data_IF_251846072675
#
_entry.id   IF_251846072675
#
_cell.length_a   1.000
_cell.length_b   1.000
_cell.length_c   1.000
_cell.angle_alpha   90.00
_cell.angle_beta   90.00
_cell.angle_gamma   90.00
#
_symmetry.space_group_name_H-M   'P 1'
#
loop_
_entity.id
_entity.type
_entity.pdbx_description
1 polymer ?
#
# COMPACT_ATOMS: atom_id res chain seq x y z
N UNK A 1 15.76 30.18 -75.51
CA UNK A 1 14.85 30.82 -74.74
C UNK A 1 14.07 29.49 -73.95
N UNK A 2 14.79 29.50 -72.64
CA UNK A 2 14.42 28.24 -71.86
C UNK A 2 14.41 28.89 -70.05
N UNK A 3 13.54 29.91 -69.99
CA UNK A 3 13.64 30.52 -68.35
C UNK A 3 12.85 30.16 -67.83
N UNK A 4 13.19 29.45 -66.44
CA UNK A 4 12.88 29.46 -65.43
C UNK A 4 11.23 28.93 -65.31
N UNK A 5 10.99 27.66 -64.91
CA UNK A 5 10.19 27.20 -64.23
C UNK A 5 10.57 26.05 -63.45
N UNK A 6 11.49 26.29 -61.95
CA UNK A 6 12.05 25.84 -61.10
C UNK A 6 11.80 26.32 -59.49
N UNK A 7 12.07 27.34 -59.33
CA UNK A 7 11.68 28.26 -57.86
C UNK A 7 10.17 28.07 -57.29
N UNK A 8 9.57 27.70 -58.94
CA UNK A 8 7.99 28.25 -57.89
C UNK A 8 7.51 26.63 -57.44
N UNK A 9 8.06 26.07 -57.67
CA UNK A 9 7.82 24.28 -56.96
C UNK A 9 7.79 24.21 -55.45
N UNK A 10 9.47 24.34 -55.79
CA UNK A 10 10.50 24.48 -54.49
C UNK A 10 9.97 25.41 -53.39
N UNK A 11 9.23 27.01 -53.48
CA UNK A 11 8.78 27.30 -52.61
C UNK A 11 7.39 27.37 -52.04
N UNK A 12 6.45 26.83 -53.09
CA UNK A 12 5.16 25.95 -52.82
C UNK A 12 5.10 24.69 -51.61
N UNK A 13 6.37 24.25 -52.02
CA UNK A 13 6.35 22.60 -51.21
C UNK A 13 7.23 23.34 -49.81
N UNK A 14 8.29 24.17 -49.66
CA UNK A 14 8.59 24.76 -48.67
C UNK A 14 7.73 25.25 -47.21
N UNK A 15 7.03 26.24 -48.26
CA UNK A 15 5.67 26.80 -47.33
C UNK A 15 4.41 25.52 -46.92
N UNK A 16 3.90 25.01 -47.46
CA UNK A 16 2.99 23.45 -47.13
C UNK A 16 4.30 22.36 -46.49
N UNK A 17 5.48 22.59 -46.15
CA UNK A 17 5.68 21.66 -45.09
C UNK A 17 5.89 22.49 -43.95
N UNK A 18 6.28 23.69 -43.82
CA UNK A 18 6.13 24.43 -42.72
C UNK A 18 5.11 24.72 -42.32
N UNK A 19 3.62 24.74 -42.80
CA UNK A 19 2.52 25.23 -42.10
C UNK A 19 2.51 23.55 -41.51
N UNK A 20 2.67 22.72 -42.27
CA UNK A 20 2.27 21.83 -41.94
C UNK A 20 2.95 21.31 -40.44
N UNK A 21 4.05 21.73 -40.47
CA UNK A 21 4.97 21.36 -38.84
C UNK A 21 4.72 22.46 -38.34
N UNK A 22 4.00 23.33 -38.52
CA UNK A 22 3.69 24.67 -37.66
C UNK A 22 2.39 23.93 -36.91
N UNK A 23 1.21 23.43 -37.64
CA UNK A 23 0.02 22.59 -36.85
C UNK A 23 0.27 21.62 -36.42
N UNK A 24 1.13 20.42 -36.65
CA UNK A 24 1.45 19.27 -35.66
C UNK A 24 2.20 19.69 -34.59
N UNK A 25 2.84 21.28 -34.76
CA UNK A 25 3.71 21.40 -33.33
C UNK A 25 2.89 21.85 -31.98
N UNK A 26 1.75 22.84 -33.05
CA UNK A 26 0.35 23.09 -32.13
C UNK A 26 -0.41 22.14 -31.68
N UNK A 27 -0.74 21.26 -32.36
CA UNK A 27 -1.47 19.97 -31.55
C UNK A 27 -0.58 19.39 -30.43
N UNK A 28 0.43 19.17 -30.85
CA UNK A 28 1.45 18.89 -29.64
C UNK A 28 0.98 19.36 -28.43
N UNK A 29 1.14 20.44 -28.63
CA UNK A 29 1.35 21.78 -27.54
C UNK A 29 -0.44 21.61 -27.08
N UNK A 30 -1.59 21.86 -27.98
CA UNK A 30 -2.98 21.39 -27.22
C UNK A 30 -2.84 19.88 -26.41
N UNK A 31 -2.06 19.44 -26.60
CA UNK A 31 -2.68 17.88 -25.99
C UNK A 31 -1.96 17.76 -25.16
N UNK A 32 -0.41 18.49 -25.00
CA UNK A 32 0.51 18.69 -23.77
C UNK A 32 0.09 19.23 -22.57
N UNK A 33 -0.85 20.61 -23.27
CA UNK A 33 -1.86 21.44 -22.26
C UNK A 33 -2.96 20.34 -22.00
N UNK A 34 -3.86 19.90 -22.76
CA UNK A 34 -4.50 19.00 -22.36
C UNK A 34 -4.89 17.66 -21.08
N UNK A 35 -3.29 17.24 -21.25
CA UNK A 35 -2.54 16.01 -20.45
C UNK A 35 -2.60 17.09 -18.88
N UNK A 36 -1.88 18.22 -19.30
CA UNK A 36 -1.75 18.73 -17.89
C UNK A 36 -2.95 19.40 -16.96
N UNK A 37 -4.20 19.84 -17.95
CA UNK A 37 -5.05 20.45 -17.33
C UNK A 37 -6.31 19.01 -16.52
N UNK A 38 -6.06 17.94 -17.64
CA UNK A 38 -6.71 16.78 -16.99
C UNK A 38 -6.04 16.09 -15.37
N UNK A 39 -4.24 16.08 -15.30
CA UNK A 39 -3.77 15.88 -14.30
C UNK A 39 -3.75 16.84 -12.88
N UNK A 40 -3.94 18.29 -13.46
CA UNK A 40 -4.72 19.43 -11.99
C UNK A 40 -5.56 19.34 -12.07
N UNK A 41 -7.22 18.67 -12.37
CA UNK A 41 -8.13 18.47 -12.36
C UNK A 41 -8.60 16.77 -11.18
N UNK A 42 -7.49 16.17 -11.71
CA UNK A 42 -7.24 14.74 -11.00
C UNK A 42 -7.17 15.01 -9.51
N UNK A 43 -5.55 15.76 -9.73
CA UNK A 43 -5.18 16.19 -8.44
C UNK A 43 -6.11 17.14 -7.49
N UNK A 44 -7.23 18.05 -8.13
CA UNK A 44 -7.94 18.92 -7.31
C UNK A 44 -9.36 17.82 -6.57
N UNK A 45 -9.76 16.58 -7.11
CA UNK A 45 -10.47 15.97 -7.17
C UNK A 45 -10.08 14.76 -5.70
N UNK A 46 -9.02 14.34 -6.23
CA UNK A 46 -8.27 13.42 -5.35
C UNK A 46 -7.74 14.20 -3.66
N UNK A 47 -7.70 15.28 -3.84
CA UNK A 47 -6.93 16.03 -2.69
C UNK A 47 -8.53 16.65 -2.07
N UNK A 48 -9.92 16.89 -2.90
CA UNK A 48 -11.10 16.85 -1.87
C UNK A 48 -11.32 15.43 -1.46
N UNK A 49 -11.05 14.33 -2.19
CA UNK A 49 -11.57 13.10 -1.82
C UNK A 49 -11.08 13.04 -0.48
N UNK A 50 -9.84 13.29 -0.28
CA UNK A 50 -8.86 13.35 1.10
C UNK A 50 -9.13 14.18 2.15
N UNK A 51 -9.97 14.89 1.38
CA UNK A 51 -10.48 15.91 2.81
C UNK A 51 -11.79 15.41 3.39
N UNK A 52 -12.84 15.14 2.40
CA UNK A 52 -13.94 14.67 2.55
C UNK A 52 -13.65 13.23 3.51
N UNK A 53 -13.04 12.64 2.85
CA UNK A 53 -12.28 11.16 4.15
C UNK A 53 -12.28 11.92 5.66
N UNK A 54 -11.48 12.13 5.63
CA UNK A 54 -10.57 12.94 6.89
C UNK A 54 -11.74 13.71 7.72
N UNK A 55 -12.87 14.46 6.96
CA UNK A 55 -13.75 15.08 7.87
C UNK A 55 -15.10 13.55 7.95
N UNK A 56 -15.07 13.31 7.53
CA UNK A 56 -16.30 11.66 7.58
C UNK A 56 -15.48 10.35 7.82
N UNK A 57 -15.10 10.35 8.83
CA UNK A 57 -14.05 8.77 9.04
C UNK A 57 -14.78 7.98 8.82
N UNK A 58 -16.22 8.05 9.46
CA UNK A 58 -17.26 6.31 8.85
C UNK A 58 -18.31 6.95 8.01
N UNK A 59 -17.68 7.25 7.22
CA UNK A 59 -18.85 7.51 5.92
C UNK A 59 -18.27 6.16 5.31
N UNK A 60 -19.51 5.29 4.13
CA UNK A 60 -18.89 4.53 3.03
C UNK A 60 -18.50 4.97 1.81
N UNK A 61 -17.66 4.11 1.04
CA UNK A 61 -17.20 4.95 -0.06
C UNK A 61 -18.41 5.25 -1.13
N UNK A 62 -19.30 5.19 -0.70
CA UNK A 62 -20.30 5.15 -1.78
C UNK A 62 -21.28 7.34 -1.18
N UNK A 63 -20.96 7.27 -0.04
CA UNK A 63 -21.14 8.62 0.57
C UNK A 63 -19.90 9.53 0.38
N UNK A 64 -18.77 9.19 0.51
CA UNK A 64 -17.60 9.88 -0.22
C UNK A 64 -17.64 10.34 -1.09
N UNK A 65 -17.86 8.86 -2.49
CA UNK A 65 -18.05 9.49 -4.20
C UNK A 65 -19.21 10.44 -4.02
N UNK A 66 -20.23 10.35 -3.11
CA UNK A 66 -21.67 11.19 -3.22
C UNK A 66 -21.37 12.55 -3.05
N UNK A 67 -20.18 12.77 -1.68
CA UNK A 67 -20.19 14.08 -1.20
C UNK A 67 -18.52 14.59 -2.15
N UNK A 68 -17.98 14.03 -2.95
CA UNK A 68 -16.64 14.32 -3.79
C UNK A 68 -17.15 15.26 -5.11
N UNK A 69 -18.35 14.20 -5.63
CA UNK A 69 -18.78 14.92 -6.97
C UNK A 69 -19.58 15.75 -6.88
N UNK A 70 -20.46 15.96 -5.55
CA UNK A 70 -21.20 16.70 -5.20
C UNK A 70 -22.89 16.58 -6.75
N UNK A 71 -24.08 17.70 -6.71
CA UNK A 71 -25.28 17.64 -7.09
C UNK A 71 -24.81 17.32 -8.88
N UNK A 72 -23.85 17.62 -9.15
CA UNK A 72 -23.71 17.78 -10.19
C UNK A 72 -23.09 16.31 -10.99
N UNK A 73 -22.77 15.84 -9.96
CA UNK A 73 -22.43 14.23 -10.29
C UNK A 73 -20.74 14.34 -10.61
N UNK A 74 -20.26 15.47 -10.91
CA UNK A 74 -18.91 15.60 -11.43
C UNK A 74 -18.26 17.38 -10.74
N UNK A 75 -17.08 17.17 -10.49
CA UNK A 75 -16.51 18.31 -9.95
C UNK A 75 -15.86 19.25 -11.47
N UNK A 76 -16.10 20.21 -11.83
CA UNK A 76 -15.50 21.05 -12.88
C UNK A 76 -14.84 22.08 -12.87
N UNK A 77 -13.67 22.74 -13.16
CA UNK A 77 -12.77 23.55 -13.26
C UNK A 77 -12.17 24.27 -14.41
N UNK A 78 -10.95 24.99 -14.42
CA UNK A 78 -10.50 25.74 -15.67
C UNK A 78 -8.56 25.54 -14.73
N UNK A 79 -8.15 25.45 -15.65
CA UNK A 79 -6.25 25.83 -15.51
C UNK A 79 -5.85 25.78 -16.88
N UNK A 80 -4.70 26.87 -16.64
CA UNK A 80 -3.94 27.23 -18.18
C UNK A 80 -4.79 27.47 -19.23
N UNK A 81 -6.06 27.72 -19.11
CA UNK A 81 -6.87 28.83 -19.77
C UNK A 81 -7.62 27.45 -20.93
N UNK A 82 -7.82 26.22 -20.30
CA UNK A 82 -8.62 25.36 -20.74
C UNK A 82 -9.33 24.95 -19.35
N UNK A 83 -10.14 24.02 -19.92
CA UNK A 83 -11.50 23.55 -18.83
C UNK A 83 -10.97 21.87 -18.36
N UNK A 84 -11.77 21.39 -16.85
CA UNK A 84 -10.84 20.07 -16.85
C UNK A 84 -12.85 19.82 -16.24
N UNK A 85 -13.22 18.06 -16.31
CA UNK A 85 -14.58 17.70 -15.51
C UNK A 85 -13.88 16.49 -14.49
N UNK A 86 -14.20 16.23 -13.84
CA UNK A 86 -13.43 15.25 -12.60
C UNK A 86 -14.75 14.17 -11.45
N UNK A 87 -14.70 13.04 -11.90
CA UNK A 87 -15.33 12.31 -10.90
C UNK A 87 -14.67 11.24 -10.11
N UNK A 88 -15.77 10.76 -9.09
CA UNK A 88 -15.35 9.66 -8.18
C UNK A 88 -16.03 8.55 -9.21
N UNK A 89 -16.31 7.17 -9.16
CA UNK A 89 -17.64 6.08 -9.02
C UNK A 89 -17.09 5.30 -8.56
N UNK A 90 -17.97 4.57 -7.88
CA UNK A 90 -17.49 3.69 -6.80
C UNK A 90 -17.12 2.43 -7.92
N UNK A 91 -16.09 1.57 -7.45
CA UNK A 91 -16.10 0.37 -8.05
C UNK A 91 -15.95 -0.79 -7.13
N UNK A 92 -16.29 -0.78 -5.67
CA UNK A 92 -16.40 -1.93 -4.86
C UNK A 92 -16.92 -1.33 -3.46
N UNK A 93 -17.46 -2.08 -2.87
CA UNK A 93 -17.58 -1.56 -1.43
C UNK A 93 -16.52 -0.68 -0.83
N UNK A 94 -15.04 -1.28 -1.11
CA UNK A 94 -13.43 -0.43 0.07
C UNK A 94 -13.11 0.27 -1.34
N UNK A 95 -13.76 0.67 -2.32
CA UNK A 95 -12.67 1.43 -3.48
C UNK A 95 -13.71 2.03 -4.62
N UNK A 96 -12.97 3.35 -4.76
CA UNK A 96 -13.54 4.27 -5.79
C UNK A 96 -12.25 4.30 -6.95
N UNK A 97 -12.59 4.68 -8.25
CA UNK A 97 -12.38 4.97 -9.34
C UNK A 97 -12.11 6.49 -9.42
N UNK A 98 -11.27 7.69 -10.00
CA UNK A 98 -10.93 9.14 -10.22
C UNK A 98 -11.13 9.07 -11.67
N UNK A 99 -11.99 9.64 -12.40
CA UNK A 99 -11.61 10.37 -13.30
C UNK A 99 -11.44 11.72 -13.78
N UNK A 100 -10.69 12.19 -14.54
CA UNK A 100 -9.95 13.30 -14.73
C UNK A 100 -10.48 13.49 -16.55
N UNK A 101 -11.19 14.48 -16.86
CA UNK A 101 -10.63 14.77 -18.63
C UNK A 101 -10.60 16.84 -18.94
N UNK A 102 -9.30 16.39 -19.44
CA UNK A 102 -8.96 17.79 -19.60
C UNK A 102 -9.10 18.32 -21.14
N UNK A 103 -9.48 19.43 -21.31
CA UNK A 103 -10.00 20.03 -22.70
C UNK A 103 -9.20 21.35 -22.89
N UNK A 104 -8.27 21.41 -23.74
CA UNK A 104 -7.73 22.61 -24.70
C UNK A 104 -7.91 22.54 -25.96
N UNK A 105 -9.11 24.14 -26.41
CA UNK A 105 -8.91 23.66 -27.85
C UNK A 105 -9.43 22.50 -28.46
N UNK A 106 -9.39 21.81 -29.34
CA UNK A 106 -9.89 20.34 -30.13
C UNK A 106 -9.30 19.54 -28.79
N UNK A 107 -7.98 19.61 -28.45
CA UNK A 107 -7.79 18.52 -27.80
C UNK A 107 -8.06 17.98 -26.09
N UNK A 108 -8.14 16.48 -25.83
CA UNK A 108 -8.78 16.02 -24.72
C UNK A 108 -7.83 15.24 -24.13
N UNK A 109 -7.70 14.74 -23.14
CA UNK A 109 -6.78 13.82 -22.10
C UNK A 109 -7.61 13.30 -21.17
N UNK A 110 -8.12 12.37 -21.05
CA UNK A 110 -8.75 11.30 -20.31
C UNK A 110 -7.65 10.57 -18.79
N UNK A 111 -7.64 11.32 -17.67
CA UNK A 111 -6.55 10.05 -16.66
C UNK A 111 -7.65 9.58 -15.77
N UNK A 112 -7.57 8.18 -15.56
CA UNK A 112 -8.30 7.32 -14.95
C UNK A 112 -7.68 6.34 -13.77
N UNK A 113 -7.74 6.57 -12.69
CA UNK A 113 -6.97 5.57 -11.81
C UNK A 113 -7.84 5.26 -10.51
N UNK A 114 -8.03 4.09 -10.05
CA UNK A 114 -8.59 2.92 -8.89
C UNK A 114 -8.08 3.20 -8.28
N UNK A 115 -8.59 4.06 -6.65
CA UNK A 115 -8.34 3.82 -5.75
C UNK A 115 -9.14 3.00 -4.62
N UNK A 116 -7.71 2.08 -3.66
CA UNK A 116 -8.46 1.68 -2.73
C UNK A 116 -8.27 2.27 -1.56
N UNK A 117 -9.31 2.04 -0.65
CA UNK A 117 -8.66 2.78 1.13
C UNK A 117 -8.20 1.52 1.49
N UNK A 118 -6.84 1.50 1.86
CA UNK A 118 -6.47 1.01 3.33
C UNK A 118 -4.93 0.83 3.28
N UNK A 119 -4.57 0.65 4.69
CA UNK A 119 -3.94 -0.13 5.03
C UNK A 119 -2.24 -0.67 5.07
N UNK A 120 -1.48 0.03 4.65
CA UNK A 120 -0.19 -0.05 4.33
C UNK A 120 1.22 0.89 5.17
N UNK A 121 2.16 0.84 4.93
CA UNK A 121 3.63 1.39 5.32
C UNK A 121 4.28 1.52 4.02
N UNK A 122 4.20 3.23 3.50
CA UNK A 122 4.72 3.14 2.28
C UNK A 122 6.37 3.55 2.92
N UNK A 123 7.09 2.61 1.74
CA UNK A 123 8.86 2.42 2.10
C UNK A 123 9.38 3.90 1.24
N UNK A 124 9.66 4.73 2.06
CA UNK A 124 10.49 6.47 1.53
C UNK A 124 12.11 6.13 1.16
N UNK A 125 12.70 5.24 1.94
CA UNK A 125 13.95 4.97 1.04
C UNK A 125 14.49 3.59 0.94
N UNK A 126 15.40 3.01 0.39
CA UNK A 126 15.55 1.75 0.18
C UNK A 126 16.08 1.58 1.76
N UNK A 127 15.24 0.12 2.16
CA UNK A 127 15.36 -0.30 3.61
C UNK A 127 15.39 -1.90 3.82
N UNK A 128 16.54 -2.53 4.69
CA UNK A 128 16.29 -3.78 5.16
C UNK A 128 15.27 -4.12 5.86
N UNK A 129 13.86 -4.74 5.81
CA UNK A 129 13.26 -5.22 7.14
C UNK A 129 13.56 -6.36 7.57
N UNK A 130 13.94 -5.69 9.11
CA UNK A 130 14.18 -7.10 9.74
C UNK A 130 12.59 -6.87 11.03
N UNK A 131 12.39 -8.31 10.70
CA UNK A 131 11.40 -8.60 11.43
C UNK A 131 11.90 -10.22 12.18
N UNK A 132 11.62 -9.81 13.42
CA UNK A 132 12.06 -10.91 14.62
C UNK A 132 11.14 -11.54 15.45
N UNK A 133 10.94 -12.61 15.47
CA UNK A 133 10.53 -13.24 16.43
C UNK A 133 10.32 -12.87 18.03
N UNK A 134 9.37 -12.55 18.96
CA UNK A 134 9.46 -11.92 20.14
C UNK A 134 8.98 -12.86 21.18
N UNK A 135 7.72 -13.68 20.64
CA UNK A 135 7.10 -14.53 21.62
C UNK A 135 5.56 -15.22 21.20
N UNK A 136 5.32 -16.10 21.56
CA UNK A 136 3.82 -16.56 21.38
C UNK A 136 3.25 -17.86 22.75
N UNK A 137 2.96 -17.39 23.48
CA UNK A 137 2.21 -17.84 24.69
C UNK A 137 1.27 -19.23 24.75
N UNK A 138 0.33 -18.50 24.10
CA UNK A 138 -0.94 -19.25 23.95
C UNK A 138 -1.77 -19.16 22.85
N UNK A 139 -2.46 -20.28 21.85
CA UNK A 139 -3.56 -19.85 20.76
C UNK A 139 -3.73 -20.68 19.83
N UNK A 140 -3.84 -20.00 18.88
CA UNK A 140 -4.50 -21.10 17.55
C UNK A 140 -2.92 -21.15 16.78
N UNK A 141 -3.05 -22.05 15.99
CA UNK A 141 -1.50 -22.33 15.42
C UNK A 141 -1.87 -21.62 14.37
N UNK A 142 -1.15 -20.18 14.09
CA UNK A 142 -0.82 -19.15 13.25
C UNK A 142 0.36 -19.04 12.40
N UNK A 143 0.08 -18.48 11.48
CA UNK A 143 1.44 -18.18 10.38
C UNK A 143 1.40 -16.50 10.15
N UNK A 144 2.59 -15.93 10.17
CA UNK A 144 3.12 -14.45 10.08
C UNK A 144 3.40 -14.58 8.55
N UNK A 145 2.67 -13.66 7.80
CA UNK A 145 2.80 -12.93 6.40
C UNK A 145 3.14 -11.80 6.27
N UNK A 146 3.88 -11.44 5.43
CA UNK A 146 4.43 -9.84 5.23
C UNK A 146 3.12 -9.97 3.21
N UNK A 147 2.65 -8.73 3.13
CA UNK A 147 2.21 -7.87 2.32
C UNK A 147 2.66 -7.41 1.83
N UNK A 148 2.70 -7.18 0.59
CA UNK A 148 3.62 -6.30 -0.51
C UNK A 148 2.83 -5.86 -1.35
N UNK A 149 3.13 -4.67 -1.42
CA UNK A 149 2.67 -3.78 -2.76
C UNK A 149 3.49 -2.95 -3.12
N UNK A 150 3.84 -3.92 -4.50
CA UNK A 150 5.03 -2.43 -5.50
C UNK A 150 4.07 -1.73 -6.57
N UNK A 151 5.10 -0.58 -6.87
CA UNK A 151 4.24 0.32 -7.89
C UNK A 151 4.34 -0.37 -8.99
N UNK A 152 2.75 -0.56 -9.83
CA UNK A 152 2.52 -0.73 -11.08
C UNK A 152 3.75 -0.61 -12.35
N UNK A 153 4.95 0.59 -12.36
CA UNK A 153 5.80 0.83 -13.34
C UNK A 153 7.27 0.33 -12.72
N UNK A 154 6.95 -0.78 -11.25
CA UNK A 154 8.34 -0.79 -11.15
C UNK A 154 8.14 -2.95 -10.81
N UNK A 155 8.58 -3.22 -12.47
CA UNK A 155 7.97 -4.34 -13.01
C UNK A 155 9.44 -5.92 -12.97
N UNK A 156 10.45 -5.43 -11.91
CA UNK A 156 10.98 -6.42 -11.71
C UNK A 156 12.53 -6.12 -12.68
N UNK A 157 12.29 -4.76 -12.80
CA UNK A 157 13.42 -4.21 -12.68
C UNK A 157 13.65 -2.94 -11.55
N UNK A 158 14.53 -3.87 -10.29
CA UNK A 158 14.47 -2.93 -9.09
C UNK A 158 14.37 -1.41 -9.34
N UNK A 159 14.56 -0.53 -8.78
CA UNK A 159 15.39 0.78 -8.16
C UNK A 159 16.82 0.59 -8.26
N UNK A 160 17.50 -0.52 -8.71
CA UNK A 160 19.35 -0.48 -8.55
C UNK A 160 19.47 -0.36 -9.54
N UNK A 161 20.71 0.43 -9.56
CA UNK A 161 21.55 0.70 -10.21
C UNK A 161 21.78 -0.45 -11.43
N UNK A 162 22.02 -1.55 -11.33
CA UNK A 162 21.95 -2.95 -12.41
C UNK A 162 20.75 -3.28 -13.15
N UNK A 163 19.96 -2.78 -12.53
CA UNK A 163 18.66 -2.78 -13.31
C UNK A 163 17.74 -3.88 -13.55
N UNK A 164 18.10 -4.93 -12.67
CA UNK A 164 17.30 -6.45 -12.48
C UNK A 164 16.78 -6.73 -11.09
N UNK A 165 15.82 -6.88 -10.55
CA UNK A 165 15.02 -7.09 -9.46
C UNK A 165 14.85 -9.01 -9.25
N UNK A 166 15.48 -10.25 -8.88
CA UNK A 166 15.56 -11.49 -8.57
C UNK A 166 14.83 -11.78 -8.20
N UNK A 167 14.28 -10.81 -6.85
CA UNK A 167 12.94 -10.97 -6.22
C UNK A 167 11.40 -10.64 -6.55
N UNK A 168 11.32 -10.60 -8.05
CA UNK A 168 10.15 -10.14 -8.53
C UNK A 168 10.21 -10.11 -9.88
N UNK A 169 10.31 -11.36 -10.41
CA UNK A 169 10.53 -11.59 -11.54
C UNK A 169 9.30 -11.31 -12.96
N UNK A 170 8.78 -10.84 -12.57
CA UNK A 170 7.14 -10.13 -13.57
C UNK A 170 6.41 -11.33 -13.96
N UNK A 171 6.64 -11.18 -15.25
CA UNK A 171 6.02 -12.36 -16.17
C UNK A 171 6.57 -12.68 -17.59
N UNK A 172 8.05 -12.31 -17.13
CA UNK A 172 9.25 -12.54 -18.41
C UNK A 172 9.28 -13.85 -18.47
N UNK A 173 9.35 -14.41 -19.69
CA UNK A 173 10.21 -15.81 -20.16
C UNK A 173 11.24 -16.52 -19.24
N UNK A 174 11.69 -17.22 -19.33
CA UNK A 174 12.95 -17.78 -18.11
C UNK A 174 14.03 -17.35 -19.64
N UNK A 175 14.89 -16.40 -19.14
CA UNK A 175 16.04 -16.02 -19.99
C UNK A 175 15.82 -14.81 -20.73
N UNK A 176 14.81 -13.90 -20.66
CA UNK A 176 13.92 -12.86 -21.18
C UNK A 176 14.30 -11.18 -19.77
N UNK A 177 14.66 -11.84 -19.06
CA UNK A 177 15.03 -11.01 -17.72
C UNK A 177 16.52 -10.24 -17.62
N UNK A 178 16.81 -10.32 -18.39
CA UNK A 178 18.13 -9.94 -18.52
C UNK A 178 18.59 -9.37 -19.36
N UNK A 179 17.92 -8.43 -19.99
CA UNK A 179 18.22 -7.08 -20.73
C UNK A 179 17.56 -5.94 -20.26
N UNK A 180 18.59 -5.01 -19.59
CA UNK A 180 17.86 -4.08 -19.42
C UNK A 180 17.98 -2.70 -20.21
N UNK A 181 17.65 -2.77 -21.04
CA UNK A 181 17.27 -1.92 -22.31
C UNK A 181 15.88 -2.17 -22.87
N UNK A 182 14.94 -3.10 -22.89
CA UNK A 182 13.93 -4.00 -23.41
C UNK A 182 12.59 -3.97 -22.56
N UNK A 183 11.51 -3.04 -22.86
CA UNK A 183 10.07 -3.05 -22.01
C UNK A 183 9.52 -3.32 -22.75
N UNK A 184 9.12 -4.61 -22.46
CA UNK A 184 8.15 -5.78 -23.30
C UNK A 184 6.93 -6.40 -22.84
N UNK A 185 6.46 -4.94 -22.00
CA UNK A 185 5.21 -5.27 -21.03
C UNK A 185 3.71 -4.67 -21.94
N UNK A 186 3.09 -5.20 -22.14
CA UNK A 186 1.69 -4.58 -22.93
C UNK A 186 0.86 -3.69 -21.91
N UNK A 187 0.75 -2.52 -22.26
CA UNK A 187 0.23 -1.28 -21.77
C UNK A 187 -1.48 -1.63 -21.70
N UNK A 188 -1.83 -2.61 -20.48
CA UNK A 188 -3.22 -2.10 -20.26
C UNK A 188 -3.58 -2.09 -18.90
N UNK A 189 -4.24 -0.72 -18.69
CA UNK A 189 -5.24 -0.62 -17.41
C UNK A 189 -4.39 -0.11 -16.20
N UNK A 190 -5.26 1.00 -15.70
CA UNK A 190 -5.09 1.84 -14.52
C UNK A 190 -4.81 1.42 -13.33
N UNK A 191 -3.82 0.22 -12.93
CA UNK A 191 -3.08 0.40 -11.82
C UNK A 191 -1.86 0.90 -11.02
N UNK A 192 -2.00 1.44 -10.19
CA UNK A 192 -1.18 2.18 -9.56
C UNK A 192 0.05 0.93 -8.55
N UNK A 193 -0.88 0.09 -7.92
CA UNK A 193 0.56 -0.70 -7.32
C UNK A 193 0.02 -2.63 -7.58
N UNK A 194 0.73 -2.87 -7.80
CA UNK A 194 0.45 -4.61 -7.67
C UNK A 194 0.65 -5.00 -6.06
N UNK A 195 -0.09 -5.56 -5.78
CA UNK A 195 -0.13 -6.69 -4.26
C UNK A 195 0.41 -7.88 -4.94
N UNK A 196 1.73 -8.36 -4.29
CA UNK A 196 2.23 -9.48 -4.68
C UNK A 196 1.63 -10.42 -3.82
N UNK A 197 1.54 -11.79 -4.16
CA UNK A 197 1.33 -13.00 -3.21
C UNK A 197 1.79 -12.75 -1.25
N UNK A 198 1.28 -12.58 -0.37
CA UNK A 198 1.90 -12.49 0.47
C UNK A 198 2.97 -13.81 0.97
N UNK A 199 4.05 -13.17 0.89
CA UNK A 199 5.14 -13.79 1.71
C UNK A 199 5.33 -14.54 2.72
N UNK A 200 5.12 -15.79 3.08
CA UNK A 200 5.31 -16.35 4.44
C UNK A 200 7.16 -16.05 5.37
N UNK A 201 6.39 -15.06 6.83
CA UNK A 201 7.61 -14.76 7.05
C UNK A 201 7.88 -16.02 8.36
N UNK A 202 6.65 -16.30 8.98
CA UNK A 202 6.58 -17.70 10.02
C UNK A 202 5.88 -18.58 9.75
N UNK A 203 6.48 -19.15 9.78
CA UNK A 203 5.66 -20.81 9.36
C UNK A 203 4.32 -20.89 10.11
N UNK A 204 3.18 -21.58 10.16
CA UNK A 204 2.19 -22.14 11.13
C UNK A 204 2.53 -23.14 12.14
N UNK A 205 2.68 -22.29 13.80
CA UNK A 205 3.00 -23.04 15.12
C UNK A 205 1.96 -21.86 15.81
N UNK A 206 2.29 -22.47 17.23
CA UNK A 206 1.48 -21.75 18.54
C UNK A 206 2.76 -22.05 19.32
N UNK A 207 2.55 -21.39 21.01
CA UNK A 207 3.71 -21.68 22.06
C UNK A 207 4.91 -22.08 21.92
N UNK A 208 5.74 -20.85 21.29
CA UNK A 208 6.67 -21.05 20.77
C UNK A 208 7.29 -19.91 21.65
N UNK A 209 7.25 -19.48 22.56
CA UNK A 209 8.14 -19.00 23.89
C UNK A 209 9.34 -19.18 23.82
N UNK A 210 10.50 -18.06 23.90
CA UNK A 210 11.90 -18.35 23.54
C UNK A 210 12.16 -18.75 22.26
N UNK A 211 11.08 -19.34 21.21
CA UNK A 211 12.07 -19.57 19.62
C UNK A 211 12.38 -18.29 18.67
N UNK A 212 13.47 -17.62 19.17
CA UNK A 212 14.08 -16.83 18.06
C UNK A 212 13.84 -17.19 16.77
N UNK A 213 13.35 -16.94 15.86
CA UNK A 213 13.21 -16.30 14.34
C UNK A 213 13.47 -15.43 13.92
N UNK A 214 14.54 -14.90 12.54
CA UNK A 214 14.71 -13.61 12.11
C UNK A 214 14.07 -13.89 10.87
N UNK A 215 13.55 -13.01 10.15
CA UNK A 215 13.35 -12.65 8.70
C UNK A 215 13.64 -11.67 8.44
N UNK A 216 14.20 -11.21 7.07
CA UNK A 216 15.01 -9.89 6.77
C UNK A 216 14.80 -9.96 4.90
N UNK A 217 14.09 -9.29 4.25
CA UNK A 217 14.19 -8.94 3.37
C UNK A 217 14.28 -7.09 2.77
N UNK A 218 14.53 -7.03 1.84
CA UNK A 218 15.20 -5.68 1.06
C UNK A 218 13.32 -4.99 0.62
N UNK A 219 13.24 -4.07 0.62
CA UNK A 219 12.32 -3.05 0.41
C UNK A 219 12.56 -1.89 -0.66
N UNK A 220 12.02 -1.57 -1.47
CA UNK A 220 12.53 -0.95 -2.32
C UNK A 220 11.88 0.35 -1.99
N UNK A 221 12.33 1.74 -1.94
CA UNK A 221 11.59 2.95 -2.22
C UNK A 221 10.19 2.86 -2.77
N UNK A 222 8.63 3.55 -2.52
CA UNK A 222 7.69 2.97 -3.19
C UNK A 222 7.01 1.95 -2.74
N UNK A 223 7.79 0.90 -2.38
CA UNK A 223 6.82 -0.55 -1.81
C UNK A 223 5.50 -0.03 -0.55
N UNK A 224 4.74 -0.53 -0.44
CA UNK A 224 3.79 -0.40 0.38
C UNK A 224 3.78 -2.12 1.54
N UNK A 225 3.91 -2.36 2.22
CA UNK A 225 3.72 -3.44 3.30
C UNK A 225 2.93 -3.62 4.43
N UNK A 226 2.14 -4.83 4.85
CA UNK A 226 1.21 -4.96 6.02
C UNK A 226 2.19 -6.21 6.18
N UNK A 227 1.31 -6.64 7.83
CA UNK A 227 1.54 -8.28 7.99
C UNK A 227 0.53 -8.67 8.62
N UNK A 228 0.41 -9.68 7.96
CA UNK A 228 -0.98 -10.59 8.14
C UNK A 228 -1.14 -11.64 9.38
N UNK A 229 -1.66 -12.36 9.99
CA UNK A 229 -1.80 -13.20 11.04
C UNK A 229 -2.41 -13.80 10.27
N UNK A 230 -2.41 -15.42 9.67
CA UNK A 230 -3.23 -16.64 9.32
C UNK A 230 -3.46 -17.34 10.24
N UNK A 231 -4.87 -17.47 10.87
CA UNK A 231 -4.99 -18.34 12.03
C UNK A 231 -5.87 -19.60 11.72
N UNK A 232 -5.21 -21.03 12.30
CA UNK A 232 -5.83 -21.97 12.07
C UNK A 232 -6.67 -22.36 13.43
N UNK A 233 -7.97 -22.09 13.45
CA UNK A 233 -8.62 -22.10 14.86
C UNK A 233 -9.19 -23.86 15.14
N UNK A 234 -8.60 -24.41 13.89
CA UNK A 234 -9.23 -26.18 14.47
C UNK A 234 -8.18 -26.95 15.01
N UNK A 235 -7.22 -26.38 15.91
CA UNK A 235 -6.53 -26.62 17.19
C UNK A 235 -5.50 -28.07 16.38
N UNK A 236 -5.85 -28.49 15.03
CA UNK A 236 -4.98 -29.11 14.64
C UNK A 236 -3.24 -29.42 14.56
N UNK A 237 -3.31 -27.83 14.01
CA UNK A 237 -1.95 -27.52 13.47
C UNK A 237 -0.84 -28.45 12.47
N UNK A 238 -1.65 -28.94 11.64
CA UNK A 238 -1.32 -30.06 10.85
C UNK A 238 0.13 -29.51 9.99
N UNK A 239 -0.04 -28.14 9.71
CA UNK A 239 0.96 -27.68 8.84
C UNK A 239 2.29 -26.88 9.69
N UNK A 240 2.76 -27.51 10.80
CA UNK A 240 3.67 -26.83 11.78
C UNK A 240 4.70 -26.79 11.16
N UNK A 241 5.31 -25.60 10.98
CA UNK A 241 6.68 -25.68 10.54
C UNK A 241 6.39 -25.69 9.08
N UNK A 242 5.15 -25.56 8.58
CA UNK A 242 5.54 -26.30 6.59
C UNK A 242 5.17 -24.97 6.03
N UNK A 243 6.30 -24.98 4.88
CA UNK A 243 5.92 -23.30 3.76
C UNK A 243 4.44 -23.41 3.17
N UNK A 244 3.77 -22.63 3.34
CA UNK A 244 2.35 -22.35 2.94
C UNK A 244 1.81 -21.28 2.89
N UNK A 245 1.12 -20.45 1.97
CA UNK A 245 0.40 -19.13 1.20
C UNK A 245 -0.82 -19.64 2.13
N UNK A 246 -0.77 -17.57 2.19
CA UNK A 246 -2.35 -17.64 2.89
C UNK A 246 -3.42 -17.70 2.52
N UNK A 247 -3.77 -18.49 1.48
CA UNK A 247 -4.66 -18.81 0.33
C UNK A 247 -4.93 -20.60 1.05
N UNK A 248 -3.96 -20.98 2.03
CA UNK A 248 -4.38 -22.72 2.47
C UNK A 248 -5.13 -22.84 3.07
N UNK A 249 -6.47 -23.72 3.18
CA UNK A 249 -7.46 -24.34 3.71
C UNK A 249 -7.74 -24.42 5.25
N UNK A 250 -6.01 -24.90 5.70
CA UNK A 250 -6.28 -24.67 7.07
C UNK A 250 -5.97 -23.07 7.88
N UNK A 251 -6.08 -22.43 7.06
CA UNK A 251 -6.29 -20.97 7.67
C UNK A 251 -8.03 -21.06 7.96
N UNK A 252 -8.61 -20.68 8.77
CA UNK A 252 -10.13 -20.23 8.90
C UNK A 252 -10.24 -18.47 8.74
N UNK A 253 -9.00 -17.97 9.24
CA UNK A 253 -9.32 -16.09 8.98
C UNK A 253 -7.93 -15.47 9.20
N UNK A 254 -8.18 -14.54 8.28
CA UNK A 254 -6.83 -13.64 9.00
C UNK A 254 -6.80 -12.38 9.50
N UNK A 255 -5.73 -11.84 9.97
CA UNK A 255 -6.28 -10.51 10.69
C UNK A 255 -4.64 -9.76 10.29
N UNK A 256 -5.04 -8.63 9.81
CA UNK A 256 -4.08 -7.45 9.32
C UNK A 256 -3.72 -6.53 10.60
N UNK A 257 -2.25 -6.14 10.43
CA UNK A 257 -1.69 -5.64 11.79
C UNK A 257 -2.01 -4.26 11.57
N UNK A 258 -2.58 -3.45 10.03
CA UNK A 258 -2.53 -1.77 10.06
C UNK A 258 -3.71 -1.95 9.26
N UNK A 259 -4.27 -0.60 9.17
CA UNK A 259 -5.52 -0.03 8.85
C UNK A 259 -5.62 1.29 7.76
N UNK A 260 -4.40 2.37 7.69
CA UNK A 260 -4.19 3.31 7.16
C UNK A 260 -3.04 3.42 6.69
N UNK A 261 -3.04 3.90 5.01
CA UNK A 261 -1.54 4.25 4.50
C UNK A 261 -0.86 5.44 5.19
N UNK A 262 0.23 5.69 5.03
CA UNK A 262 0.83 5.82 5.99
C UNK A 262 2.51 6.09 5.77
N UNK A 263 3.70 7.02 5.75
CA UNK A 263 4.80 7.00 5.65
C UNK A 263 6.05 6.15 6.76
N UNK A 264 5.29 6.24 7.26
CA UNK A 264 5.68 6.42 9.35
C UNK A 264 4.87 5.36 10.28
N UNK A 265 5.33 4.67 10.68
CA UNK A 265 4.68 3.44 11.62
C UNK A 265 3.90 3.93 12.70
N UNK A 266 4.31 5.26 13.05
CA UNK A 266 3.63 5.69 14.09
C UNK A 266 2.72 6.50 13.78
N UNK A 267 2.02 6.90 12.85
CA UNK A 267 1.02 7.54 12.06
C UNK A 267 -0.03 6.84 11.90
N UNK A 268 0.31 5.38 11.88
CA UNK A 268 -0.57 3.86 11.88
C UNK A 268 -1.79 4.02 12.32
N UNK A 269 -2.74 4.07 11.65
CA UNK A 269 -4.06 3.02 12.44
C UNK A 269 -3.56 1.67 13.01
N UNK A 270 -3.24 1.32 13.82
CA UNK A 270 -3.58 -0.25 14.50
C UNK A 270 -4.96 -1.27 14.43
N UNK A 271 -4.75 -1.94 13.40
CA UNK A 271 -6.11 -2.97 13.28
C UNK A 271 -6.70 -3.57 14.61
N UNK A 272 -7.85 -3.93 14.65
CA UNK A 272 -8.44 -4.11 15.54
C UNK A 272 -7.97 -5.35 16.57
N UNK A 273 -7.09 -6.62 15.91
CA UNK A 273 -6.86 -7.51 16.21
C UNK A 273 -4.99 -7.45 16.33
N UNK A 274 -4.39 -6.74 16.45
CA UNK A 274 -3.08 -6.15 16.31
C UNK A 274 -2.67 -5.05 17.68
N UNK A 275 -2.21 -4.75 18.85
CA UNK A 275 -1.54 -3.84 19.27
C UNK A 275 0.10 -3.27 18.99
N UNK A 276 0.31 -2.40 18.51
CA UNK A 276 1.53 -1.76 17.80
C UNK A 276 1.99 -0.57 18.87
N UNK A 277 3.72 -0.79 19.16
CA UNK A 277 4.09 -0.81 19.98
C UNK A 277 5.50 -0.20 19.57
N UNK A 278 5.76 1.17 19.69
CA UNK A 278 7.25 1.90 19.46
C UNK A 278 8.12 1.52 21.06
N UNK A 279 9.02 1.08 20.62
CA UNK A 279 9.90 0.58 21.77
C UNK A 279 10.59 2.10 22.12
N UNK A 280 10.31 1.90 23.48
CA UNK A 280 10.36 3.54 24.68
C UNK A 280 12.14 3.02 24.56
N UNK A 281 12.93 1.76 24.36
CA UNK A 281 14.33 2.03 24.45
C UNK A 281 15.21 2.14 23.11
N UNK A 282 14.51 1.60 22.19
CA UNK A 282 14.73 1.89 20.85
C UNK A 282 13.60 2.36 19.85
N UNK A 283 13.85 3.68 19.67
CA UNK A 283 13.05 4.34 18.91
C UNK A 283 12.97 3.71 17.47
N UNK A 284 13.58 2.76 16.74
CA UNK A 284 13.59 2.68 15.68
C UNK A 284 12.94 1.16 15.39
N UNK A 285 12.49 0.70 16.54
CA UNK A 285 11.88 -1.07 17.32
C UNK A 285 10.42 -0.69 17.17
N UNK A 286 9.47 -1.87 16.60
CA UNK A 286 8.24 -1.41 16.67
C UNK A 286 7.75 -3.08 17.44
N UNK A 287 6.85 -3.29 18.04
CA UNK A 287 6.30 -4.53 18.76
C UNK A 287 4.74 -4.83 18.10
N UNK A 288 4.28 -5.73 17.31
CA UNK A 288 3.06 -5.83 16.56
C UNK A 288 3.22 -6.99 17.17
N UNK A 289 2.13 -7.04 18.20
CA UNK A 289 1.13 -8.37 18.90
C UNK A 289 0.10 -8.65 18.58
N UNK A 290 -0.48 -9.82 17.92
CA UNK A 290 -1.55 -10.34 17.53
C UNK A 290 -2.25 -11.03 18.44
N UNK A 291 -3.74 -10.42 18.06
CA UNK A 291 -5.05 -11.32 19.00
C UNK A 291 -5.16 -12.45 17.60
N UNK A 292 -6.00 -13.84 18.06
CA UNK A 292 -5.89 -14.91 17.35
C UNK A 292 -7.43 -15.24 17.42
N UNK A 293 -7.85 -14.99 18.93
CA UNK A 293 -9.28 -15.47 19.24
C UNK A 293 -10.26 -14.06 18.69
N UNK A 294 -11.63 -14.92 18.46
CA UNK A 294 -12.76 -13.99 18.18
C UNK A 294 -13.33 -13.04 19.39
N UNK A 295 -12.81 -11.55 19.37
CA UNK A 295 -13.38 -11.29 20.06
C UNK A 295 -14.40 -9.88 20.13
N UNK A 296 -15.22 -9.13 20.76
CA UNK A 296 -16.32 -8.15 20.10
C UNK A 296 -15.13 -7.01 20.34
N UNK A 297 -15.36 -5.65 18.86
CA UNK A 297 -14.17 -4.60 19.53
C UNK A 297 -14.01 -3.96 20.25
N UNK A 298 -15.67 -3.69 21.42
CA UNK A 298 -15.48 -3.33 22.38
C UNK A 298 -14.27 -3.85 23.46
N UNK A 299 -14.24 -4.86 23.43
CA UNK A 299 -13.19 -6.25 24.09
C UNK A 299 -12.00 -5.74 23.87
N UNK A 300 -11.52 -5.63 22.51
CA UNK A 300 -10.39 -5.47 22.12
C UNK A 300 -9.76 -3.92 22.54
N UNK A 301 -10.58 -2.71 22.06
CA UNK A 301 -10.78 -1.59 22.57
C UNK A 301 -10.19 -1.29 24.08
N UNK A 302 -11.25 -2.04 24.60
CA UNK A 302 -10.93 -1.80 26.39
C UNK A 302 -9.90 -2.42 26.99
N UNK A 303 -9.46 -3.61 26.54
CA UNK A 303 -7.88 -4.30 26.86
C UNK A 303 -6.82 -3.22 26.17
N UNK A 304 -6.49 -3.01 25.22
CA UNK A 304 -6.01 -1.96 24.66
C UNK A 304 -5.70 -0.76 25.88
N UNK A 305 -7.00 0.09 25.90
CA UNK A 305 -6.74 0.79 26.46
C UNK A 305 -6.53 1.10 28.00
N UNK A 306 -7.11 0.05 28.49
CA UNK A 306 -7.11 -0.22 30.13
C UNK A 306 -6.43 -1.16 30.64
N UNK A 307 -5.77 -2.05 30.37
CA UNK A 307 -5.12 -2.99 30.21
C UNK A 307 -5.57 -3.97 31.06
N UNK A 308 -5.37 -5.20 31.35
CA UNK A 308 -5.98 -6.49 31.78
C UNK A 308 -6.57 -6.20 33.25
N UNK A 309 -7.91 -6.48 33.26
CA UNK A 309 -8.50 -6.17 34.13
C UNK A 309 -9.36 -7.46 34.57
N UNK A 310 -10.34 -7.80 35.84
CA UNK A 310 -11.17 -8.81 36.33
C UNK A 310 -12.11 -9.41 34.88
N UNK A 311 -13.02 -10.20 35.25
CA UNK A 311 -13.96 -10.37 34.27
C UNK A 311 -14.57 -9.39 33.24
N UNK A 312 -15.07 -9.76 31.89
CA UNK A 312 -16.07 -8.63 31.14
C UNK A 312 -17.37 -8.41 32.00
N UNK A 313 -17.50 -6.93 32.53
CA UNK A 313 -18.97 -6.21 32.45
C UNK A 313 -19.60 -5.85 31.56
N UNK A 314 -20.63 -6.68 31.36
CA UNK A 314 -21.63 -6.33 30.07
C UNK A 314 -22.13 -4.84 30.22
N UNK A 315 -21.99 -4.27 31.35
CA UNK A 315 -22.83 -3.04 31.51
C UNK A 315 -22.12 -2.23 31.49
N UNK A 316 -20.52 -2.02 32.09
CA UNK A 316 -20.12 -0.83 31.87
C UNK A 316 -18.88 -1.08 30.37
N UNK A 317 -19.55 -2.13 29.64
CA UNK A 317 -17.95 -2.74 28.84
C UNK A 317 -16.69 -2.47 28.95
N UNK A 318 -16.79 -3.72 30.02
CA UNK A 318 -15.15 -2.75 30.45
C UNK A 318 -14.67 -4.34 31.04
N UNK A 319 -13.65 -4.72 31.01
CA UNK A 319 -12.50 -5.57 32.22
C UNK A 319 -12.11 -5.05 33.44
N UNK A 320 -12.26 -3.48 33.41
CA UNK A 320 -12.09 -2.70 34.59
C UNK A 320 -10.44 -2.88 34.95
N UNK A 321 -9.86 -3.05 33.56
CA UNK A 321 -8.15 -2.14 33.96
C UNK A 321 -7.60 -1.17 34.85
N UNK A 322 -6.51 -1.06 35.57
CA UNK A 322 -6.23 0.24 35.91
C UNK A 322 -5.25 0.69 35.13
N UNK A 323 -4.87 0.69 33.52
CA UNK A 323 -3.94 0.17 33.10
C UNK A 323 -2.99 -0.49 32.76
N UNK A 324 -1.82 0.12 31.82
CA UNK A 324 -1.08 -1.27 31.29
C UNK A 324 0.33 -1.60 33.13
N UNK A 325 0.66 -2.73 32.91
CA UNK A 325 2.23 -2.64 33.54
C UNK A 325 3.04 -3.19 32.51
N UNK A 326 4.17 -2.66 32.20
CA UNK A 326 5.49 -2.97 31.34
C UNK A 326 6.49 -4.14 31.86
N UNK A 327 6.65 -4.03 30.80
CA UNK A 327 8.13 -5.03 30.85
C UNK A 327 9.19 -4.43 31.14
N UNK A 328 10.69 -5.12 30.92
CA UNK A 328 11.42 -4.53 31.01
C UNK A 328 12.29 -3.83 29.63
N UNK A 329 11.34 -4.26 28.79
CA UNK A 329 11.70 -3.46 27.40
C UNK A 329 10.81 -1.98 27.35
N UNK A 330 10.20 -2.29 28.47
CA UNK A 330 9.37 -0.79 28.87
C UNK A 330 7.79 -0.94 27.71
N UNK A 331 7.99 -2.14 26.79
CA UNK A 331 6.55 -2.65 26.54
C UNK A 331 5.65 -3.07 27.39
N UNK A 332 4.08 -2.70 26.87
CA UNK A 332 3.21 -3.38 27.53
C UNK A 332 3.63 -4.60 28.06
N UNK A 333 3.07 -5.04 29.08
CA UNK A 333 3.29 -6.51 29.59
C UNK A 333 2.20 -7.02 29.17
N UNK A 334 2.47 -8.56 28.41
CA UNK A 334 1.54 -9.19 27.79
C UNK A 334 1.39 -10.42 28.65
N UNK A 335 0.39 -11.06 28.57
CA UNK A 335 0.26 -12.10 29.69
C UNK A 335 -1.19 -13.13 28.87
N UNK A 336 -1.32 -14.60 28.36
CA UNK A 336 -2.18 -15.47 28.20
C UNK A 336 -3.44 -15.09 29.30
N UNK A 337 -4.39 -15.40 28.98
CA UNK A 337 -5.88 -15.15 29.41
C UNK A 337 -6.70 -16.42 29.04
N UNK A 338 -6.41 -16.43 27.76
CA UNK A 338 -7.13 -18.11 26.78
C UNK A 338 -8.80 -17.59 26.72
N UNK A 339 -9.62 -16.64 27.41
CA UNK A 339 -10.88 -16.19 27.56
C UNK A 339 -11.13 -14.71 27.34
N UNK A 340 -10.17 -14.07 27.30
CA UNK A 340 -10.40 -12.37 26.84
C UNK A 340 -9.19 -12.14 26.17
N UNK A 341 -9.59 -10.85 25.58
CA UNK A 341 -8.22 -10.41 24.53
C UNK A 341 -6.70 -10.46 25.46
N UNK A 342 -5.98 -10.43 24.90
CA UNK A 342 -4.60 -10.76 25.45
C UNK A 342 -3.90 -10.58 24.56
N UNK A 343 -3.66 -10.39 23.24
CA UNK A 343 -2.53 -9.46 22.44
C UNK A 343 -0.92 -10.41 22.26
N UNK A 344 -1.55 -11.68 23.05
CA UNK A 344 -0.11 -12.51 23.46
C UNK A 344 0.23 -13.87 22.19
N UNK A 345 -0.43 -13.93 21.30
CA UNK A 345 -0.60 -15.41 20.37
C UNK A 345 0.78 -15.20 19.84
N UNK A 346 0.65 -14.13 18.55
CA UNK A 346 2.33 -13.97 18.47
C UNK A 346 2.49 -12.62 18.29
N UNK A 347 3.77 -12.39 18.22
CA UNK A 347 4.72 -11.49 19.48
C UNK A 347 5.85 -11.21 18.15
N UNK A 348 5.59 -9.98 17.29
CA UNK A 348 7.24 -9.86 16.35
C UNK A 348 7.45 -8.63 16.52
N UNK A 349 8.84 -8.48 16.64
CA UNK A 349 9.60 -6.72 16.50
C UNK A 349 10.00 -6.10 15.23
N UNK A 350 9.83 -5.67 14.28
CA UNK A 350 10.03 -4.66 13.24
C UNK A 350 10.87 -3.93 13.23
N UNK A 351 11.82 -3.58 12.44
CA UNK A 351 12.50 -2.65 12.16
C UNK A 351 12.98 -2.07 10.62
N UNK A 352 13.00 -0.99 10.43
CA UNK A 352 13.49 -0.72 8.86
C UNK A 352 14.65 -0.35 9.05
N UNK A 353 15.95 -0.92 8.46
CA UNK A 353 17.39 -0.70 8.37
C UNK A 353 17.74 0.22 7.29
N UNK A 354 18.47 1.54 7.70
CA UNK A 354 19.21 1.49 5.87
C UNK A 354 19.80 0.72 5.33
N UNK A 355 19.76 -0.04 3.82
CA UNK A 355 20.54 -0.15 3.51
C UNK A 355 21.85 -0.20 3.22
N UNK A 356 23.14 -0.66 3.55
CA UNK A 356 24.41 -0.50 3.12
C UNK A 356 24.76 0.36 2.35
N UNK A 357 25.01 1.75 1.49
CA UNK A 357 25.65 1.74 0.43
C UNK A 357 26.68 1.08 0.33
N UNK A 358 26.89 0.41 -0.67
CA UNK A 358 28.60 -0.69 -1.28
C UNK A 358 28.93 1.03 -1.49
N UNK A 359 30.02 1.54 -1.05
CA UNK A 359 31.16 2.42 -1.34
C UNK A 359 32.05 1.57 -2.38
N UNK A 360 32.02 1.89 -3.22
CA UNK A 360 32.33 1.49 -4.56
C UNK A 360 33.92 1.95 -4.33
N UNK A 361 34.96 1.02 -4.75
CA UNK A 361 36.69 1.02 -4.75
C UNK A 361 36.59 2.14 -5.42
N UNK A 362 37.10 3.06 -5.28
CA UNK A 362 37.57 4.25 -5.94
C UNK A 362 39.10 3.48 -6.70
N UNK A 363 39.39 2.93 -7.42
CA UNK A 363 40.50 3.23 -8.46
C UNK A 363 39.79 2.03 -10.08
#
# INVERSE_FOLDING_TARGET
>A
MATMIGGSIMLFQTDQTGAVSTLQQSRRQQEMLAREIARSGYNALISRARQIEKQNPSASVEEIVNLVNGPSGQLTGSFQGGTYTASLTQVSALGYSATAVGTFGDASHRVQSSWVADGTLEVTEPSLLKVTFLESMAGYCSAIFLERYVPWSNNGHGNNEDGVDSSNPGKSKEGEDSDPTVDDEVKVGSKKYRRLEPELIFAPGNNRDGAEALYTTELQPGERINFILAVDADFSCEKRGQAVTIKDRSFNYTRAALTADVKDLVDMQEGSYAMIERSPLDGDVWRIAFEDLVFSEAKLQDIKKNGYGGSWDNKKKTYGGSGWSFNVDGFRLLRDFGGKPDFSDQVIAVQLLPVPSVDLPTD
#
